data_IF_145347071657
#
_entry.id   IF_145347071657
#
_cell.length_a   1.000
_cell.length_b   1.000
_cell.length_c   1.000
_cell.angle_alpha   90.00
_cell.angle_beta   90.00
_cell.angle_gamma   90.00
#
_symmetry.space_group_name_H-M   'P 1'
#
loop_
_entity.id
_entity.type
_entity.pdbx_description
1 polymer ?
#
# COMPACT_ATOMS: atom_id res chain seq x y z
N UNK A 1 -5.10 1.76 -15.43
CA UNK A 1 -4.51 1.50 -14.81
C UNK A 1 -4.45 2.67 -13.76
N UNK A 2 -4.57 2.60 -12.27
CA UNK A 2 -4.33 4.27 -11.44
C UNK A 2 -2.56 4.10 -11.01
N UNK A 3 -1.99 3.17 -11.28
CA UNK A 3 -0.33 3.51 -10.70
C UNK A 3 0.11 2.47 -11.93
N UNK A 4 1.55 3.07 -12.34
CA UNK A 4 2.49 2.33 -13.46
C UNK A 4 3.75 2.99 -12.96
N UNK A 5 4.23 2.34 -11.80
CA UNK A 5 5.58 3.20 -11.06
C UNK A 5 6.89 1.92 -11.11
N UNK A 6 7.94 2.32 -11.16
CA UNK A 6 9.56 1.57 -11.39
C UNK A 6 9.77 1.87 -9.95
N UNK A 7 11.11 0.81 -10.01
CA UNK A 7 11.27 0.95 -8.37
C UNK A 7 11.77 1.93 -7.99
N UNK A 8 12.58 2.75 -8.64
CA UNK A 8 13.45 4.09 -8.62
C UNK A 8 12.17 4.91 -7.97
N UNK A 9 10.82 4.95 -8.34
CA UNK A 9 9.77 6.00 -8.19
C UNK A 9 9.19 5.04 -6.92
N UNK A 10 9.20 4.02 -6.55
CA UNK A 10 8.52 3.64 -5.36
C UNK A 10 9.32 4.01 -4.28
N UNK A 11 10.65 3.64 -4.26
CA UNK A 11 11.69 3.96 -3.17
C UNK A 11 11.46 6.12 -3.22
N UNK A 12 11.60 6.57 -4.17
CA UNK A 12 11.31 8.60 -3.60
C UNK A 12 9.87 8.23 -3.03
N UNK A 13 8.75 7.92 -2.80
CA UNK A 13 7.58 7.43 -2.57
C UNK A 13 7.72 7.45 -0.87
N UNK A 14 8.72 6.28 -0.62
CA UNK A 14 9.06 5.83 0.69
C UNK A 14 9.96 7.33 1.29
N UNK A 15 10.48 7.49 0.46
CA UNK A 15 11.39 8.83 1.13
C UNK A 15 10.84 10.28 1.49
N UNK A 16 9.96 10.32 0.60
CA UNK A 16 8.85 11.32 1.39
C UNK A 16 8.50 11.21 2.06
N UNK A 17 7.83 10.07 2.68
CA UNK A 17 7.31 9.33 3.72
C UNK A 17 7.61 9.92 4.96
N UNK A 18 9.11 9.14 5.07
CA UNK A 18 10.08 9.00 5.52
C UNK A 18 10.71 10.65 6.16
N UNK A 19 10.49 12.05 4.93
CA UNK A 19 11.01 13.55 5.63
C UNK A 19 9.66 13.72 6.54
N UNK A 20 8.66 13.10 7.46
CA UNK A 20 7.87 13.96 7.81
C UNK A 20 7.40 15.06 7.43
N UNK A 21 7.27 15.59 6.28
CA UNK A 21 7.22 16.51 5.35
C UNK A 21 6.16 15.84 4.42
N UNK A 22 5.79 14.91 4.81
CA UNK A 22 4.34 14.42 4.03
C UNK A 22 2.98 14.43 4.45
N UNK A 23 2.70 15.78 4.72
CA UNK A 23 1.64 16.59 5.85
C UNK A 23 -0.12 15.74 5.73
N UNK A 24 0.10 14.84 4.09
CA UNK A 24 -1.73 14.21 4.25
C UNK A 24 -1.36 12.78 4.97
N UNK A 25 -0.35 12.34 5.45
CA UNK A 25 0.21 11.12 6.31
C UNK A 25 1.01 12.24 8.26
N UNK A 26 0.85 12.80 8.46
CA UNK A 26 1.01 13.69 9.39
C UNK A 26 -0.22 14.13 10.26
N UNK A 27 -0.66 13.36 11.43
CA UNK A 27 -0.33 11.97 11.56
C UNK A 27 -0.77 11.16 10.86
N UNK A 28 0.56 9.73 10.94
CA UNK A 28 0.00 8.81 10.26
C UNK A 28 -1.44 7.90 9.71
N UNK A 29 -1.66 7.93 8.81
CA UNK A 29 -2.96 6.82 8.50
C UNK A 29 -2.75 5.31 9.79
N UNK A 30 -4.15 5.41 10.36
CA UNK A 30 -4.05 3.88 10.53
C UNK A 30 -5.15 3.48 9.48
N UNK A 31 -3.94 2.23 8.97
CA UNK A 31 -4.23 1.27 8.08
C UNK A 31 -4.52 0.03 8.43
N UNK A 32 -5.74 -0.56 7.67
CA UNK A 32 -6.18 -2.22 8.49
C UNK A 32 -6.49 -2.76 6.57
N UNK A 33 -5.85 -3.17 6.55
CA UNK A 33 -5.70 -4.82 5.26
C UNK A 33 -6.20 -6.07 5.10
N UNK A 34 -7.33 -5.91 5.25
CA UNK A 34 -7.80 -7.12 4.76
C UNK A 34 -8.12 -8.04 3.64
N UNK A 35 -7.44 -9.19 3.69
CA UNK A 35 -7.18 -10.31 2.40
C UNK A 35 -8.09 -11.23 2.84
N UNK A 36 -8.51 -11.46 1.66
CA UNK A 36 -9.65 -12.47 1.58
C UNK A 36 -9.93 -13.39 0.26
N UNK A 37 -10.40 -14.60 0.35
CA UNK A 37 -10.83 -15.52 -1.29
C UNK A 37 -9.14 -15.78 -2.45
N UNK A 38 -8.32 -15.73 -1.03
CA UNK A 38 -7.01 -16.04 -1.66
C UNK A 38 -7.32 -17.15 -2.91
N UNK A 39 -6.55 -17.32 -4.01
CA UNK A 39 -6.10 -18.01 -4.91
C UNK A 39 -5.16 -18.10 -5.46
N UNK A 40 -4.45 -19.22 -5.31
CA UNK A 40 -3.08 -19.32 -5.95
C UNK A 40 -3.19 -20.42 -6.55
N UNK A 41 -2.29 -20.16 -7.99
CA UNK A 41 -1.74 -20.98 -9.06
C UNK A 41 -0.43 -20.85 -9.41
N UNK A 42 0.51 -22.27 -10.00
CA UNK A 42 1.34 -22.33 -10.16
C UNK A 42 1.33 -21.72 -11.75
N UNK A 43 2.61 -21.36 -12.34
CA UNK A 43 2.93 -20.77 -13.25
C UNK A 43 3.83 -21.58 -13.95
N UNK A 44 4.11 -21.38 -15.10
CA UNK A 44 5.17 -21.91 -16.09
C UNK A 44 6.70 -21.74 -15.74
N UNK A 45 6.78 -21.03 -15.05
CA UNK A 45 8.23 -20.44 -14.19
C UNK A 45 7.97 -20.98 -13.37
N UNK A 46 9.45 -21.77 -12.95
CA UNK A 46 9.35 -22.33 -10.93
C UNK A 46 9.66 -21.54 -10.07
N UNK A 47 8.74 -21.76 -8.83
CA UNK A 47 8.75 -20.71 -7.87
C UNK A 47 8.01 -19.01 -8.51
N UNK A 48 7.37 -19.12 -8.92
CA UNK A 48 6.75 -17.93 -9.63
C UNK A 48 5.28 -18.32 -9.75
N UNK A 49 3.94 -17.74 -8.77
CA UNK A 49 2.88 -18.32 -8.19
C UNK A 49 1.91 -17.00 -9.04
N UNK A 50 1.19 -17.58 -10.12
CA UNK A 50 -0.38 -16.21 -10.05
C UNK A 50 -1.08 -16.46 -8.82
N UNK A 51 -1.40 -15.16 -8.25
CA UNK A 51 -2.26 -15.18 -6.60
C UNK A 51 -3.10 -14.20 -7.34
N UNK A 52 -4.52 -14.33 -7.05
CA UNK A 52 -6.18 -13.39 -6.92
C UNK A 52 -6.36 -13.45 -5.83
N UNK A 53 -6.76 -12.69 -5.08
CA UNK A 53 -7.16 -12.31 -3.75
C UNK A 53 -8.34 -11.15 -3.88
N UNK A 54 -9.07 -10.96 -2.70
CA UNK A 54 -10.57 -9.70 -2.85
C UNK A 54 -9.42 -8.98 -1.36
N UNK A 55 -9.05 -7.97 -2.04
CA UNK A 55 -8.33 -6.68 -1.28
C UNK A 55 -9.49 -5.53 -0.57
N UNK A 56 -9.68 -5.32 0.66
CA UNK A 56 -10.61 -3.99 1.59
C UNK A 56 -9.25 -3.62 2.44
N UNK A 57 -9.25 -2.05 1.78
CA UNK A 57 -8.69 -1.29 2.79
C UNK A 57 -9.06 -0.06 3.71
N UNK A 58 -9.55 -0.81 4.83
CA UNK A 58 -10.14 0.29 5.67
C UNK A 58 -8.60 1.31 5.84
N UNK A 59 -9.04 2.53 5.71
CA UNK A 59 -8.06 3.66 6.35
C UNK A 59 -8.61 4.88 6.87
N UNK A 60 -8.12 5.07 8.20
CA UNK A 60 -9.01 6.41 9.20
C UNK A 60 -7.65 7.31 9.46
N UNK A 61 -8.17 8.54 8.99
CA UNK A 61 -7.34 9.73 9.38
C UNK A 61 -7.77 10.01 10.84
N UNK A 62 -6.68 10.62 11.82
CA UNK A 62 -7.70 11.36 12.64
C UNK A 62 -8.00 12.77 11.94
N UNK A 63 -8.86 13.75 13.01
CA UNK A 63 -8.81 14.83 12.76
C UNK A 63 -7.82 15.54 13.41
N UNK A 64 -7.45 16.40 12.46
CA UNK A 64 -6.04 17.63 12.87
C UNK A 64 -6.37 18.14 13.99
N UNK A 65 -5.41 17.88 15.01
CA UNK A 65 -5.33 18.85 16.20
C UNK A 65 -5.98 19.90 16.31
N UNK A 66 -7.05 20.26 16.93
CA UNK A 66 -7.33 21.98 17.36
C UNK A 66 -7.01 22.21 18.07
N UNK A 67 -6.35 23.20 18.00
CA UNK A 67 -5.16 24.06 19.00
C UNK A 67 -6.14 24.42 20.01
#
# INVERSE_FOLDING_TARGET
WIFNDNKDQLERRIARLETGMAWAEEPPSRTRHLISNLQISETDVPDVFAVRLNYLLYRAQKERDET
#
